data_IF_007586520462
#
_entry.id   IF_007586520462
#
_cell.length_a   1.000
_cell.length_b   1.000
_cell.length_c   1.000
_cell.angle_alpha   90.00
_cell.angle_beta   90.00
_cell.angle_gamma   90.00
#
_symmetry.space_group_name_H-M   'P 1'
#
loop_
_entity.id
_entity.type
_entity.pdbx_description
1 polymer ?
#
# COMPACT_ATOMS: atom_id res chain seq x y z
N UNK A 1 7.04 59.70 0.18
CA UNK A 1 7.06 58.70 0.82
C UNK A 1 6.17 58.37 0.71
N UNK A 2 6.01 56.94 0.55
CA UNK A 2 5.11 55.45 0.79
C UNK A 2 3.95 55.41 -0.35
N UNK A 3 4.34 54.58 -1.58
CA UNK A 3 3.51 53.93 -2.26
C UNK A 3 3.95 52.53 -2.50
N UNK A 4 4.06 52.02 -0.80
CA UNK A 4 4.35 50.21 -0.83
C UNK A 4 3.23 50.01 0.56
N UNK A 5 2.33 49.86 0.14
CA UNK A 5 1.37 49.42 0.69
C UNK A 5 0.17 48.34 0.17
N UNK A 6 0.60 47.65 -1.26
CA UNK A 6 -0.41 46.96 -1.66
C UNK A 6 0.30 45.25 -2.22
N UNK A 7 0.99 44.98 -1.03
CA UNK A 7 1.50 44.00 -1.46
C UNK A 7 1.66 42.50 -0.13
N UNK A 8 1.06 43.58 0.75
CA UNK A 8 0.67 42.94 2.13
C UNK A 8 -0.88 41.61 2.18
N UNK A 9 -1.46 41.18 1.70
CA UNK A 9 -2.49 39.74 1.26
C UNK A 9 -2.25 38.72 0.49
N UNK A 10 -0.88 38.99 0.20
CA UNK A 10 -0.55 37.69 -0.30
C UNK A 10 0.46 36.76 0.03
N UNK A 11 0.49 37.21 1.31
CA UNK A 11 1.82 35.94 2.26
C UNK A 11 1.36 35.37 3.22
N UNK A 12 -0.15 34.79 3.21
CA UNK A 12 -1.12 34.16 4.04
C UNK A 12 -2.01 33.21 3.77
N UNK A 13 -1.63 32.96 2.51
CA UNK A 13 -2.21 31.69 2.24
C UNK A 13 -1.52 30.59 2.31
N UNK A 14 -1.46 29.90 3.63
CA UNK A 14 -0.47 28.78 3.97
C UNK A 14 -1.38 27.78 3.83
N UNK A 15 -1.77 27.23 2.30
CA UNK A 15 -2.28 26.30 1.83
C UNK A 15 -1.78 24.92 3.13
N UNK A 16 -2.55 24.87 3.78
CA UNK A 16 -2.90 23.27 4.68
C UNK A 16 -2.85 22.37 3.64
N UNK A 17 -1.70 21.60 2.74
CA UNK A 17 -1.91 20.70 2.03
C UNK A 17 -2.30 19.38 2.51
N UNK A 18 -3.08 19.12 2.76
CA UNK A 18 -3.62 17.54 2.96
C UNK A 18 -2.57 16.38 2.21
N UNK A 19 -1.76 15.71 2.49
CA UNK A 19 -1.01 15.21 1.83
C UNK A 19 -1.55 13.56 2.18
N UNK A 20 -1.87 12.80 0.94
CA UNK A 20 -1.92 11.62 1.51
C UNK A 20 -0.57 10.46 1.91
N UNK A 21 -0.82 10.08 3.13
CA UNK A 21 0.27 9.24 3.93
C UNK A 21 0.08 8.14 3.81
N UNK A 22 0.68 6.82 3.29
CA UNK A 22 1.15 5.62 2.72
C UNK A 22 2.33 4.82 4.01
N UNK A 23 1.61 4.46 4.85
CA UNK A 23 2.73 3.21 5.57
C UNK A 23 2.31 2.21 5.38
N UNK A 24 3.70 1.38 6.29
CA UNK A 24 3.38 -0.56 5.97
C UNK A 24 3.95 -0.83 7.32
N UNK A 25 3.34 -2.10 7.66
CA UNK A 25 3.87 -2.83 9.06
C UNK A 25 3.99 -4.37 8.57
N UNK A 26 5.50 -4.32 8.71
CA UNK A 26 5.84 -6.37 7.98
C UNK A 26 6.71 -6.89 9.32
N UNK A 27 5.48 -8.08 9.44
CA UNK A 27 5.83 -9.03 10.85
C UNK A 27 6.33 -10.45 9.94
N UNK A 28 6.62 -10.92 10.97
CA UNK A 28 6.65 -12.42 10.41
C UNK A 28 6.62 -13.63 11.27
N UNK A 29 5.43 -13.84 11.52
CA UNK A 29 4.69 -14.21 13.24
C UNK A 29 4.56 -15.72 12.45
N UNK A 30 4.85 -16.09 11.37
CA UNK A 30 4.77 -18.13 10.54
C UNK A 30 6.27 -17.65 9.77
N UNK A 31 7.48 -17.64 10.37
CA UNK A 31 8.71 -17.24 9.42
C UNK A 31 8.96 -19.03 9.02
N UNK A 32 8.56 -19.77 9.70
CA UNK A 32 8.97 -21.16 9.49
C UNK A 32 8.12 -22.11 8.09
N UNK A 33 6.95 -21.15 8.05
CA UNK A 33 6.03 -21.38 6.52
C UNK A 33 6.27 -20.55 5.53
N UNK A 34 7.38 -19.45 5.89
CA UNK A 34 7.84 -18.65 4.32
C UNK A 34 6.56 -17.75 4.18
N UNK A 35 6.29 -17.04 5.20
CA UNK A 35 5.19 -16.53 5.41
C UNK A 35 5.20 -14.61 6.08
N UNK A 36 4.89 -13.96 5.78
CA UNK A 36 5.02 -12.50 6.51
C UNK A 36 3.13 -11.86 6.32
N UNK A 37 2.95 -11.38 7.60
CA UNK A 37 2.32 -10.66 7.76
C UNK A 37 2.08 -9.07 7.57
N UNK A 38 1.52 -8.55 6.33
CA UNK A 38 1.43 -6.85 6.28
C UNK A 38 0.29 -6.18 6.32
N UNK A 39 0.72 -5.00 7.08
CA UNK A 39 -0.29 -3.92 7.22
C UNK A 39 -0.29 -2.72 6.30
N UNK A 40 -0.84 -2.54 5.72
CA UNK A 40 -0.70 -1.55 4.38
C UNK A 40 -1.97 -0.24 4.94
N UNK A 41 -1.14 0.90 5.82
CA UNK A 41 -2.40 1.84 6.36
C UNK A 41 -2.19 3.07 4.92
N UNK A 42 -3.21 3.60 4.86
CA UNK A 42 -3.53 4.62 3.76
C UNK A 42 -4.63 5.66 4.66
N UNK A 43 -4.20 7.05 4.54
CA UNK A 43 -4.72 8.16 5.28
C UNK A 43 -4.97 9.19 4.70
N UNK A 44 -5.76 10.18 4.31
CA UNK A 44 -6.14 11.49 3.42
C UNK A 44 -6.41 10.71 2.23
N UNK A 45 -7.01 9.58 2.02
CA UNK A 45 -7.47 9.29 0.74
C UNK A 45 -8.81 10.33 0.10
N UNK A 46 -8.98 10.84 -1.05
CA UNK A 46 -9.75 11.99 -1.42
C UNK A 46 -10.54 11.34 -2.84
N UNK A 47 -10.27 10.13 -3.05
CA UNK A 47 -10.33 9.37 -4.10
C UNK A 47 -12.40 8.78 -3.46
N UNK A 48 -12.83 8.56 -3.89
CA UNK A 48 -14.06 7.50 -3.67
C UNK A 48 -13.99 6.01 -3.20
N UNK A 49 -13.45 5.16 -4.17
CA UNK A 49 -13.11 3.86 -4.34
C UNK A 49 -11.29 4.12 -4.02
N UNK A 50 -10.62 3.03 -2.80
CA UNK A 50 -9.40 2.92 -2.79
C UNK A 50 -9.16 1.29 -4.13
N UNK A 51 -8.46 1.74 -4.50
CA UNK A 51 -8.15 0.47 -5.58
C UNK A 51 -6.40 0.57 -4.71
N UNK A 52 -6.13 -1.22 -4.66
CA UNK A 52 -4.96 -1.56 -4.13
C UNK A 52 -4.40 -2.44 -5.48
N UNK A 53 -3.23 -3.05 -5.04
CA UNK A 53 -2.70 -3.74 -6.74
C UNK A 53 -1.73 -4.15 -6.28
N UNK A 54 -1.41 -5.70 -6.52
CA UNK A 54 -0.21 -5.96 -6.55
C UNK A 54 0.36 -5.89 -7.78
N UNK A 55 1.79 -6.06 -7.85
CA UNK A 55 2.49 -5.65 -9.12
C UNK A 55 2.74 -7.17 -9.90
N UNK A 56 2.79 -7.47 -11.25
CA UNK A 56 3.11 -8.12 -11.94
C UNK A 56 4.26 -8.48 -12.17
N UNK A 57 5.20 -7.83 -12.61
CA UNK A 57 6.10 -7.91 -12.76
C UNK A 57 7.60 -7.35 -12.24
N UNK A 58 8.42 -7.08 -12.48
CA UNK A 58 9.80 -6.68 -11.35
C UNK A 58 10.56 -5.85 -12.33
N UNK A 59 11.09 -4.30 -12.19
CA UNK A 59 11.63 -3.57 -13.28
C UNK A 59 13.16 -4.63 -13.14
N UNK A 60 13.29 -4.00 -14.44
CA UNK A 60 14.32 -4.96 -15.15
C UNK A 60 13.98 -6.02 -15.49
N UNK A 61 13.33 -7.04 -15.26
CA UNK A 61 12.83 -8.71 -15.79
C UNK A 61 11.12 -7.78 -16.33
N UNK A 62 11.54 -8.53 -17.86
CA UNK A 62 10.52 -8.37 -18.85
C UNK A 62 9.71 -9.57 -18.80
N UNK A 63 8.99 -10.12 -17.86
CA UNK A 63 8.32 -11.34 -17.91
C UNK A 63 7.11 -10.95 -16.45
N UNK A 64 6.01 -11.48 -17.09
CA UNK A 64 4.92 -11.38 -16.08
C UNK A 64 5.14 -12.66 -15.42
N UNK A 65 5.08 -12.24 -14.03
CA UNK A 65 5.37 -13.09 -12.85
C UNK A 65 3.90 -13.53 -12.07
N UNK A 66 3.23 -12.30 -11.98
CA UNK A 66 1.82 -12.59 -11.44
C UNK A 66 1.94 -12.52 -9.76
N UNK A 67 2.61 -11.70 -9.33
CA UNK A 67 3.31 -12.02 -7.81
C UNK A 67 2.08 -11.95 -6.81
N UNK A 68 0.49 -11.35 -7.18
CA UNK A 68 -1.14 -11.70 -6.46
C UNK A 68 -1.06 -13.12 -6.36
N UNK A 69 -0.73 -14.03 -7.33
CA UNK A 69 -0.76 -15.46 -6.37
C UNK A 69 -0.47 -15.96 -5.12
N UNK A 70 0.58 -15.32 -4.80
CA UNK A 70 1.20 -15.32 -3.29
C UNK A 70 0.30 -14.11 -2.13
N UNK A 71 -0.62 -13.84 -2.76
CA UNK A 71 -0.92 -12.68 -1.69
C UNK A 71 -2.68 -13.17 -1.37
N UNK A 72 -2.59 -13.63 0.15
CA UNK A 72 -3.75 -14.48 0.43
C UNK A 72 -4.32 -13.21 1.89
N UNK A 73 -5.54 -14.28 2.20
CA UNK A 73 -6.27 -13.51 3.66
C UNK A 73 -6.44 -12.18 3.77
N UNK A 74 -7.14 -11.41 2.67
CA UNK A 74 -6.89 -10.03 2.76
C UNK A 74 -7.92 -9.53 3.07
N UNK A 75 -7.80 -8.76 4.11
CA UNK A 75 -8.64 -7.51 4.45
C UNK A 75 -8.69 -6.27 4.47
N UNK A 76 -9.71 -5.31 4.21
CA UNK A 76 -10.23 -3.74 5.01
C UNK A 76 -10.55 -3.32 6.00
N UNK A 77 -10.36 -2.80 6.82
CA UNK A 77 -10.83 -1.91 7.99
C UNK A 77 -10.61 -0.27 7.74
N UNK A 78 -11.51 0.19 8.41
CA UNK A 78 -11.71 1.26 8.97
C UNK A 78 -10.48 1.84 9.77
N UNK A 79 -10.82 3.31 10.22
CA UNK A 79 -10.31 3.94 11.23
C UNK A 79 -10.37 3.37 12.47
N UNK A 80 -11.87 2.73 12.95
CA UNK A 80 -11.88 2.26 14.32
C UNK A 80 -11.30 0.83 14.67
N UNK A 81 -10.71 0.24 13.44
CA UNK A 81 -10.53 -1.11 13.00
C UNK A 81 -12.06 -2.07 13.01
N UNK A 82 -12.77 -1.63 12.54
CA UNK A 82 -13.85 -2.22 11.87
C UNK A 82 -13.27 -2.90 10.65
N UNK A 83 -14.08 -4.32 10.28
CA UNK A 83 -13.77 -4.64 8.86
C UNK A 83 -15.09 -3.76 7.59
N UNK A 84 -14.56 -3.65 6.56
CA UNK A 84 -15.28 -2.96 5.88
C UNK A 84 -14.94 -3.50 4.48
N UNK A 85 -15.92 -3.45 3.32
CA UNK A 85 -16.17 -4.48 1.89
C UNK A 85 -14.76 -3.88 1.65
N UNK A 86 -14.12 -5.22 1.51
CA UNK A 86 -13.33 -5.50 0.13
C UNK A 86 -13.46 -6.42 -1.13
N UNK A 87 -13.64 -5.87 -2.47
CA UNK A 87 -13.31 -6.99 -3.35
C UNK A 87 -12.25 -7.08 -4.24
N UNK A 88 -11.88 -8.53 -4.51
CA UNK A 88 -11.17 -9.13 -5.41
C UNK A 88 -11.83 -8.67 -6.71
N UNK A 89 -11.45 -7.67 -7.23
CA UNK A 89 -11.44 -7.52 -8.95
C UNK A 89 -11.00 -7.75 -10.18
N UNK A 90 -9.53 -8.34 -9.94
CA UNK A 90 -8.79 -8.89 -10.43
C UNK A 90 -7.54 -10.13 -9.62
N UNK A 91 -6.92 -10.65 -10.30
CA UNK A 91 -6.12 -11.60 -9.43
C UNK A 91 -4.84 -10.74 -8.62
N UNK A 92 -4.40 -9.35 -9.16
CA UNK A 92 -3.84 -8.94 -8.62
C UNK A 92 -4.57 -7.61 -7.63
N UNK A 93 -5.51 -7.38 -7.98
CA UNK A 93 -6.22 -6.38 -7.64
C UNK A 93 -7.70 -6.20 -6.69
N UNK A 94 -7.03 -5.10 -5.84
CA UNK A 94 -8.41 -5.20 -4.44
C UNK A 94 -8.95 -4.11 -4.75
N UNK A 95 -10.62 -4.20 -4.41
CA UNK A 95 -11.25 -2.70 -4.24
C UNK A 95 -11.72 -2.38 -2.43
N UNK A 96 -11.43 -0.65 -2.26
CA UNK A 96 -12.39 -1.13 -1.26
C UNK A 96 -13.52 0.36 -1.59
N UNK A 97 -14.65 -0.09 -1.81
CA UNK A 97 -15.70 0.88 -2.49
C UNK A 97 -16.17 1.80 -1.47
N UNK A 98 -15.77 2.19 -0.27
CA UNK A 98 -16.73 3.07 1.01
C UNK A 98 -15.14 3.10 2.02
N UNK A 99 -15.21 4.52 1.85
CA UNK A 99 -14.30 5.00 3.00
C UNK A 99 -14.19 6.42 3.54
N UNK A 100 -13.57 6.65 4.86
CA UNK A 100 -14.00 7.70 5.58
C UNK A 100 -12.88 8.69 5.20
N UNK A 101 -12.20 8.37 3.96
CA UNK A 101 -10.25 8.94 4.18
C UNK A 101 -9.35 8.23 4.91
N UNK A 102 -9.90 6.99 5.19
CA UNK A 102 -9.03 6.10 5.72
C UNK A 102 -9.14 4.73 5.41
N UNK A 103 -7.74 3.84 5.17
CA UNK A 103 -8.30 2.68 4.92
C UNK A 103 -6.66 1.67 5.22
N UNK A 104 -6.67 0.54 6.61
CA UNK A 104 -5.91 -0.23 6.75
C UNK A 104 -6.56 -1.44 5.82
N UNK A 105 -5.41 -1.83 4.85
CA UNK A 105 -5.60 -3.45 4.46
C UNK A 105 -4.61 -4.02 4.97
N UNK A 106 -4.70 -5.41 5.10
CA UNK A 106 -4.07 -6.23 5.57
C UNK A 106 -4.31 -7.38 4.91
N UNK A 107 -2.70 -8.33 4.97
CA UNK A 107 -2.91 -9.33 4.25
C UNK A 107 -1.70 -10.49 4.58
N UNK A 108 -1.35 -11.40 4.21
CA UNK A 108 -0.72 -12.38 4.24
C UNK A 108 0.13 -12.36 2.70
N UNK A 109 1.85 -12.32 2.99
CA UNK A 109 2.59 -12.54 1.70
C UNK A 109 3.33 -14.10 1.70
N UNK A 110 3.10 -15.48 1.12
CA UNK A 110 3.92 -16.27 1.30
C UNK A 110 5.39 -16.02 0.35
N UNK A 111 6.41 -15.98 0.53
CA UNK A 111 7.58 -16.01 -0.15
C UNK A 111 8.75 -16.73 0.28
N UNK A 112 8.61 -18.17 -0.69
CA UNK A 112 10.06 -19.11 -0.62
C UNK A 112 10.98 -18.84 -1.88
N UNK A 113 11.30 -18.11 -2.32
CA UNK A 113 11.79 -17.65 -3.50
C UNK A 113 12.94 -16.69 -3.64
N UNK A 114 13.97 -16.13 -2.48
CA UNK A 114 14.82 -15.50 -3.10
C UNK A 114 16.07 -15.22 -4.03
N UNK A 115 15.26 -14.24 -4.48
CA UNK A 115 16.30 -13.93 -6.32
C UNK A 115 15.99 -12.74 -6.35
N UNK A 116 16.73 -11.83 -7.52
CA UNK A 116 16.48 -10.51 -7.69
C UNK A 116 15.12 -10.30 -8.22
N UNK A 117 14.28 -11.10 -8.20
CA UNK A 117 12.27 -10.91 -8.60
C UNK A 117 11.59 -11.20 -8.11
N UNK A 118 11.55 -11.79 -7.12
CA UNK A 118 10.78 -12.39 -6.06
C UNK A 118 11.06 -12.16 -4.19
N UNK A 119 10.12 -12.32 -3.63
CA UNK A 119 10.36 -12.40 -2.16
C UNK A 119 11.00 -14.19 -1.82
N UNK A 120 11.77 -13.47 -0.57
CA UNK A 120 12.08 -14.96 0.18
C UNK A 120 11.76 -14.77 2.14
N UNK A 121 11.31 -15.63 2.61
CA UNK A 121 11.29 -14.95 3.82
C UNK A 121 11.53 -17.03 4.71
N UNK A 122 12.92 -16.66 5.50
CA UNK A 122 12.84 -17.73 6.02
C UNK A 122 13.46 -17.34 7.25
N UNK A 123 14.03 -18.30 8.16
CA UNK A 123 13.98 -18.40 9.82
C UNK A 123 15.81 -17.45 9.58
N UNK A 124 15.88 -17.70 8.65
CA UNK A 124 17.94 -17.34 9.01
C UNK A 124 17.74 -15.98 7.60
N UNK A 125 17.21 -15.51 6.40
CA UNK A 125 17.35 -14.65 5.86
C UNK A 125 15.50 -14.20 5.53
N UNK A 126 15.64 -12.40 5.52
CA UNK A 126 14.83 -11.83 4.50
C UNK A 126 14.89 -11.17 3.58
N UNK A 127 14.44 -11.29 2.39
CA UNK A 127 14.83 -10.76 0.86
C UNK A 127 13.56 -10.22 0.31
N UNK A 128 12.85 -9.40 0.49
CA UNK A 128 11.87 -8.31 -0.04
C UNK A 128 12.33 -7.90 -1.45
N UNK A 129 11.90 -7.89 -2.47
CA UNK A 129 11.84 -7.57 -3.53
C UNK A 129 10.44 -6.60 -3.67
N UNK A 130 10.54 -5.25 -3.76
CA UNK A 130 9.16 -4.31 -3.16
C UNK A 130 8.05 -4.75 -4.34
N UNK A 131 8.39 -5.01 -5.59
CA UNK A 131 7.04 -5.67 -6.25
C UNK A 131 6.70 -6.69 -6.04
N UNK A 132 7.15 -7.58 -5.28
CA UNK A 132 6.58 -9.35 -5.25
C UNK A 132 6.15 -9.08 -3.87
N UNK A 133 6.48 -7.70 -3.21
CA UNK A 133 6.08 -7.58 -1.41
C UNK A 133 4.85 -7.19 -1.00
N UNK A 134 4.73 -5.72 -1.79
CA UNK A 134 3.98 -4.43 -1.36
C UNK A 134 2.37 -4.44 -2.37
N UNK A 135 1.75 -4.21 -1.97
CA UNK A 135 0.50 -3.86 -2.23
C UNK A 135 0.44 -2.60 -2.31
N UNK A 136 0.42 -1.61 -3.70
CA UNK A 136 0.43 -0.64 -3.50
C UNK A 136 -1.06 0.60 -3.86
N UNK A 137 -1.69 1.44 -3.18
CA UNK A 137 -2.38 2.31 -3.81
C UNK A 137 -2.25 2.76 -5.32
N UNK A 138 -3.58 2.39 -6.13
CA UNK A 138 -3.30 2.71 -7.58
C UNK A 138 -3.95 4.24 -7.04
N UNK A 139 -3.65 5.27 -8.55
CA UNK A 139 -3.53 6.57 -8.76
C UNK A 139 -3.76 7.44 -7.42
N UNK A 140 -2.63 6.75 -6.42
CA UNK A 140 -2.26 7.08 -5.26
C UNK A 140 -1.27 8.73 -5.99
#
# INVERSE_FOLDING_TARGET
MKKISLLLPFLVASFCLFSQKISYIVSFPNINHHEASISLTVSGLVQKNAIFRMSRSSPGRYATHEFGKNVYDVKAFDRTGKTITLNRIDGDVYEVPGHDGFVRVEYTLFANHPDGTYAGIDASSIHLNGPATFLWLKNA
#
